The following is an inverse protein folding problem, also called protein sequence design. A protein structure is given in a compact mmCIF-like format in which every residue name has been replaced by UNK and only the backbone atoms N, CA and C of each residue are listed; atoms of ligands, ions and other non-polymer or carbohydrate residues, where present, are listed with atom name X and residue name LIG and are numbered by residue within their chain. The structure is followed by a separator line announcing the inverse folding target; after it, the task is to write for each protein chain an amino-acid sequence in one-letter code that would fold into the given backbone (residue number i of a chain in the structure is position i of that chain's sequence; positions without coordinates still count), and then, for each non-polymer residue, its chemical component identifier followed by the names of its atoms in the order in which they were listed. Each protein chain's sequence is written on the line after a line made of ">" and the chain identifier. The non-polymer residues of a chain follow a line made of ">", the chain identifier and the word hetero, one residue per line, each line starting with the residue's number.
data_IF_669874431454
#
_entry.id   IF_669874431454
#
_cell.length_a   1.000
_cell.length_b   1.000
_cell.length_c   1.000
_cell.angle_alpha   90.00
_cell.angle_beta   90.00
_cell.angle_gamma   90.00
#
_symmetry.space_group_name_H-M   'P 1'
#
loop_
_entity.id
_entity.type
_entity.pdbx_description
1 polymer ?
#
# COMPACT_ATOMS: atom_id res chain seq x y z
N UNK A 1 21.01 -9.61 18.31
CA UNK A 1 19.65 -8.36 18.21
C UNK A 1 20.00 -7.54 17.63
N UNK A 2 20.06 -6.71 16.62
CA UNK A 2 20.60 -5.28 16.37
C UNK A 2 19.71 -4.64 17.65
N UNK A 3 20.39 -3.75 18.06
CA UNK A 3 20.18 -2.21 18.86
C UNK A 3 19.24 -1.44 17.98
N UNK A 4 18.07 -0.20 18.40
CA UNK A 4 17.88 0.77 17.56
C UNK A 4 18.29 1.60 17.53
N UNK A 5 19.14 2.51 16.77
CA UNK A 5 20.19 3.78 16.99
C UNK A 5 19.37 4.95 17.12
N UNK A 6 19.80 6.01 17.67
CA UNK A 6 19.24 6.89 17.87
C UNK A 6 18.52 7.80 16.59
N UNK A 7 17.15 8.28 16.33
CA UNK A 7 16.96 8.60 15.12
C UNK A 7 16.99 10.33 15.27
N UNK A 8 17.28 11.11 16.28
CA UNK A 8 16.81 11.92 16.45
C UNK A 8 18.74 12.65 16.14
N UNK A 9 18.82 12.60 15.43
CA UNK A 9 20.24 12.71 14.59
C UNK A 9 19.84 13.98 13.79
N UNK A 10 21.16 15.12 13.46
CA UNK A 10 21.73 15.71 12.44
C UNK A 10 21.89 14.69 11.01
N UNK A 11 21.83 15.00 10.05
CA UNK A 11 21.74 14.57 8.86
C UNK A 11 23.17 14.13 8.53
N UNK A 12 24.59 14.84 8.58
CA UNK A 12 25.39 14.27 8.71
C UNK A 12 26.40 13.12 9.53
N UNK A 13 25.55 13.06 10.84
CA UNK A 13 25.85 12.08 11.64
C UNK A 13 24.91 11.19 11.69
N UNK A 14 24.37 11.36 10.52
CA UNK A 14 23.72 9.84 9.65
C UNK A 14 24.71 8.76 9.01
N UNK A 15 25.74 8.42 9.56
CA UNK A 15 26.18 7.67 8.77
C UNK A 15 25.92 6.00 8.47
N UNK A 16 27.00 5.59 7.55
CA UNK A 16 26.62 4.19 6.69
C UNK A 16 26.84 3.04 8.01
N UNK A 17 27.28 3.32 9.46
CA UNK A 17 27.04 2.46 10.48
C UNK A 17 25.62 2.57 11.02
N UNK A 18 24.90 3.91 11.25
CA UNK A 18 23.79 4.18 11.24
C UNK A 18 22.65 3.80 10.63
N UNK A 19 22.91 3.79 9.28
CA UNK A 19 21.80 3.57 8.39
C UNK A 19 21.62 2.11 8.09
N UNK A 20 22.77 1.02 8.08
CA UNK A 20 23.07 -0.26 8.31
C UNK A 20 22.39 -1.16 9.76
N UNK A 21 22.75 0.00 10.74
CA UNK A 21 22.40 -1.00 12.18
C UNK A 21 20.50 -0.31 12.73
N UNK A 22 20.05 0.48 11.83
CA UNK A 22 18.88 0.68 11.89
C UNK A 22 18.01 -0.26 10.45
N UNK A 23 18.51 -0.30 9.78
CA UNK A 23 18.30 -1.30 8.58
C UNK A 23 17.89 -2.32 9.13
N UNK A 24 18.84 -3.05 9.84
CA UNK A 24 18.92 -4.59 10.94
C UNK A 24 18.31 -4.76 11.48
N UNK A 25 18.22 -3.22 12.42
CA UNK A 25 17.02 -3.67 13.57
C UNK A 25 15.38 -3.66 13.08
N UNK A 26 15.01 -2.83 11.81
CA UNK A 26 13.67 -2.73 11.85
C UNK A 26 13.83 -3.92 10.90
N UNK A 27 14.88 -4.79 10.01
CA UNK A 27 14.24 -5.75 9.15
C UNK A 27 13.97 -7.14 10.45
N UNK A 28 14.52 -7.26 11.35
CA UNK A 28 14.44 -8.64 12.46
C UNK A 28 13.11 -8.15 13.30
N UNK A 29 13.02 -6.84 13.46
CA UNK A 29 11.38 -6.63 14.47
C UNK A 29 10.42 -6.71 13.39
N UNK A 30 10.59 -6.26 11.82
CA UNK A 30 9.17 -6.38 11.64
C UNK A 30 9.02 -7.70 10.45
N UNK A 31 9.56 -8.14 10.52
CA UNK A 31 9.79 -9.65 10.30
C UNK A 31 8.52 -10.41 10.29
N UNK A 32 7.69 -10.91 8.86
CA UNK A 32 6.55 -11.28 9.05
C UNK A 32 6.46 -12.74 9.51
N UNK A 33 5.77 -13.08 10.39
CA UNK A 33 5.58 -14.38 11.34
C UNK A 33 3.74 -15.22 11.24
N UNK A 34 3.86 -14.90 9.96
CA UNK A 34 2.13 -15.61 9.78
C UNK A 34 1.72 -16.88 9.29
N UNK A 35 2.00 -17.88 9.90
CA UNK A 35 1.10 -19.01 9.75
C UNK A 35 -0.18 -18.85 9.83
N UNK A 36 -0.48 -18.29 10.53
CA UNK A 36 -2.06 -18.06 10.80
C UNK A 36 -2.51 -17.61 9.56
N UNK A 37 -1.97 -16.55 8.79
CA UNK A 37 -2.60 -16.35 7.36
C UNK A 37 -2.47 -17.40 6.27
N UNK A 38 -1.79 -17.74 6.15
CA UNK A 38 -1.51 -19.27 5.81
C UNK A 38 -2.94 -20.37 5.90
N UNK A 39 -3.22 -20.61 7.02
CA UNK A 39 -4.53 -21.07 7.14
C UNK A 39 -5.21 -20.60 7.27
N UNK A 40 -5.44 -18.94 6.91
CA UNK A 40 -6.92 -18.97 6.56
C UNK A 40 -6.97 -18.47 4.92
N UNK A 41 -5.91 -18.51 4.31
CA UNK A 41 -5.62 -18.94 2.64
C UNK A 41 -6.08 -20.35 2.26
N UNK A 42 -5.63 -21.68 3.50
CA UNK A 42 -5.97 -22.71 3.25
C UNK A 42 -7.66 -22.75 3.42
N UNK A 43 -7.64 -22.24 4.13
CA UNK A 43 -9.52 -22.44 4.25
C UNK A 43 -10.31 -21.59 3.09
N UNK A 44 -9.86 -20.72 3.01
CA UNK A 44 -10.64 -19.65 1.31
C UNK A 44 -10.18 -20.81 0.33
N UNK A 45 -9.51 -21.16 0.27
CA UNK A 45 -9.27 -22.29 -1.22
C UNK A 45 -9.93 -23.54 -0.61
N UNK A 46 -10.81 -23.80 0.27
CA UNK A 46 -11.60 -24.89 0.42
C UNK A 46 -10.98 -26.17 1.32
N UNK A 47 -9.58 -26.09 1.26
CA UNK A 47 -8.17 -26.67 2.10
C UNK A 47 -8.56 -27.10 3.58
N UNK A 48 -8.55 -28.14 4.55
CA UNK A 48 -9.27 -28.39 5.68
C UNK A 48 -7.98 -29.19 6.01
N UNK A 49 -7.45 -29.02 7.37
CA UNK A 49 -6.68 -29.65 7.68
C UNK A 49 -7.36 -31.12 8.52
N UNK A 50 -7.90 -32.72 7.90
CA UNK A 50 -7.74 -33.15 9.05
C UNK A 50 -7.22 -33.63 10.31
N UNK A 51 -6.09 -33.01 10.54
CA UNK A 51 -5.55 -33.00 11.89
C UNK A 51 -6.08 -32.26 12.77
N UNK A 52 -7.39 -31.00 12.61
CA UNK A 52 -8.11 -30.27 13.28
C UNK A 52 -9.38 -30.75 13.85
N UNK A 53 -9.62 -32.00 13.29
CA UNK A 53 -10.44 -33.08 13.91
C UNK A 53 -9.97 -34.28 14.89
N UNK A 54 -8.77 -34.49 14.96
CA UNK A 54 -8.36 -35.53 15.07
C UNK A 54 -9.15 -35.56 16.85
N UNK A 55 -9.41 -34.95 17.83
CA UNK A 55 -9.65 -34.78 18.98
C UNK A 55 -11.31 -35.39 18.65
N UNK A 56 -11.82 -35.55 17.99
CA UNK A 56 -13.47 -36.01 17.58
C UNK A 56 -12.95 -37.22 16.66
N UNK A 57 -11.99 -37.52 15.83
CA UNK A 57 -11.91 -38.87 15.74
C UNK A 57 -11.11 -39.61 16.06
N UNK A 58 -10.23 -39.29 17.20
CA UNK A 58 -9.24 -39.95 17.91
C UNK A 58 -9.18 -39.32 19.05
N UNK A 59 -10.37 -39.33 20.11
CA UNK A 59 -10.65 -38.76 21.30
C UNK A 59 -9.90 -39.23 22.52
N UNK A 60 -9.12 -40.73 22.29
CA UNK A 60 -8.48 -40.91 23.52
C UNK A 60 -6.72 -40.97 23.03
N UNK A 61 -6.49 -40.52 21.86
CA UNK A 61 -5.60 -40.10 21.58
C UNK A 61 -4.08 -41.01 21.80
N UNK A 62 -3.12 -40.59 21.85
CA UNK A 62 -2.10 -41.60 22.52
C UNK A 62 -2.43 -42.56 23.44
N UNK A 63 -3.06 -42.87 24.60
CA UNK A 63 -3.43 -43.62 25.10
C UNK A 63 -4.14 -45.06 24.20
N UNK A 64 -4.74 -45.10 23.21
CA UNK A 64 -5.39 -45.88 22.53
C UNK A 64 -4.20 -47.08 21.30
N UNK A 65 -2.90 -45.72 21.16
CA UNK A 65 -1.80 -46.70 20.14
C UNK A 65 -1.29 -47.79 20.04
N UNK A 66 -1.94 -48.36 21.58
CA UNK A 66 -0.98 -49.85 22.03
C UNK A 66 -2.30 -50.57 21.47
N UNK A 67 -3.44 -50.20 21.12
CA UNK A 67 -4.80 -51.03 21.35
C UNK A 67 -5.51 -50.77 19.67
N UNK A 68 -5.13 -51.78 18.82
CA UNK A 68 -5.35 -51.14 17.72
C UNK A 68 -7.13 -51.66 17.32
N UNK A 69 -7.88 -52.45 17.89
CA UNK A 69 -9.07 -52.52 18.30
C UNK A 69 -9.97 -51.06 18.44
N UNK A 70 -9.42 -50.09 19.09
CA UNK A 70 -10.00 -49.16 19.45
C UNK A 70 -9.67 -47.86 18.29
N UNK A 71 -8.67 -47.92 17.48
CA UNK A 71 -8.07 -47.37 16.40
C UNK A 71 -9.34 -47.08 15.38
N UNK A 72 -10.08 -47.11 14.99
CA UNK A 72 -11.39 -47.43 13.87
C UNK A 72 -12.64 -46.59 14.72
N UNK A 73 -12.41 -45.07 14.78
CA UNK A 73 -14.28 -44.81 15.54
C UNK A 73 -14.96 -44.50 13.78
N UNK A 74 -15.85 -45.04 14.05
CA UNK A 74 -16.98 -45.02 12.79
C UNK A 74 -17.13 -43.34 12.16
N UNK A 75 -17.06 -42.41 13.00
CA UNK A 75 -16.79 -40.99 11.94
C UNK A 75 -16.22 -40.75 11.25
N UNK A 76 -16.65 -40.77 9.59
CA UNK A 76 -16.07 -40.43 8.63
C UNK A 76 -15.88 -38.61 8.43
N UNK A 77 -15.03 -37.74 8.78
CA UNK A 77 -14.95 -36.55 8.36
C UNK A 77 -14.88 -36.34 7.11
N UNK A 78 -15.99 -35.42 6.54
CA UNK A 78 -15.59 -35.21 4.99
C UNK A 78 -15.80 -33.59 5.24
N UNK A 79 -14.39 -33.35 4.12
CA UNK A 79 -14.87 -31.51 4.03
C UNK A 79 -15.60 -31.05 2.68
N UNK A 80 -16.71 -30.35 3.62
CA UNK A 80 -17.94 -29.66 2.49
C UNK A 80 -17.36 -28.00 2.61
N UNK A 81 -16.69 -27.86 1.69
CA UNK A 81 -16.03 -26.53 1.26
C UNK A 81 -17.61 -25.35 1.17
N UNK A 82 -17.64 -24.50 1.82
CA UNK A 82 -18.89 -23.88 2.29
C UNK A 82 -17.67 -22.15 1.86
N UNK A 83 -16.91 -22.23 2.47
CA UNK A 83 -16.39 -20.52 2.70
C UNK A 83 -15.84 -20.43 0.96
N UNK A 84 -15.38 -21.31 0.44
CA UNK A 84 -14.76 -20.77 -0.62
C UNK A 84 -15.87 -20.33 -1.84
N UNK A 85 -17.34 -20.94 -2.09
CA UNK A 85 -18.51 -20.22 -1.82
C UNK A 85 -19.07 -19.10 -1.81
N UNK A 86 -18.57 -18.56 -0.84
CA UNK A 86 -19.36 -17.09 0.20
C UNK A 86 -18.21 -16.23 -0.43
N UNK A 87 -16.96 -16.70 -0.34
CA UNK A 87 -15.91 -16.06 -1.02
C UNK A 87 -16.07 -15.92 -2.03
N UNK A 88 -16.52 -16.62 -3.81
CA UNK A 88 -16.58 -16.30 -4.94
C UNK A 88 -17.57 -15.42 -5.00
N UNK A 89 -19.09 -15.47 -4.51
CA UNK A 89 -19.78 -14.66 -4.02
C UNK A 89 -19.58 -13.44 -4.20
N UNK A 90 -18.72 -12.78 -3.32
CA UNK A 90 -18.29 -11.90 -2.56
C UNK A 90 -17.22 -11.11 -3.33
N UNK A 91 -16.99 -11.63 -4.33
CA UNK A 91 -15.93 -11.26 -5.33
C UNK A 91 -16.84 -11.33 -6.47
N UNK A 92 -17.61 -11.87 -6.89
CA UNK A 92 -18.56 -11.72 -8.37
C UNK A 92 -19.09 -10.35 -7.74
N UNK A 93 -19.93 -10.10 -6.73
CA UNK A 93 -20.87 -9.06 -6.17
C UNK A 93 -19.74 -7.76 -6.31
N UNK A 94 -18.00 -7.56 -5.92
CA UNK A 94 -17.31 -6.52 -5.79
C UNK A 94 -16.94 -6.34 -7.52
N UNK A 95 -16.88 -7.59 -7.76
CA UNK A 95 -16.59 -7.29 -9.67
C UNK A 95 -17.63 -6.62 -10.06
N UNK A 96 -19.01 -6.71 -9.55
CA UNK A 96 -20.18 -6.42 -10.57
C UNK A 96 -20.39 -4.52 -9.97
N UNK A 97 -19.50 -4.27 -8.92
CA UNK A 97 -19.89 -2.87 -8.70
C UNK A 97 -19.31 -2.02 -9.69
N UNK A 98 -19.51 -0.78 -10.02
CA UNK A 98 -18.61 0.41 -11.02
C UNK A 98 -17.86 0.79 -10.21
N UNK A 99 -16.65 0.88 -11.02
CA UNK A 99 -15.09 1.74 -10.38
C UNK A 99 -15.20 2.97 -11.07
N UNK A 100 -16.03 3.64 -9.63
CA UNK A 100 -16.32 5.61 -10.19
C UNK A 100 -14.89 6.36 -9.55
N UNK A 101 -14.86 6.80 -10.51
CA UNK A 101 -13.13 7.71 -10.48
C UNK A 101 -13.75 9.16 -10.40
N UNK A 102 -13.49 10.33 -9.60
CA UNK A 102 -13.84 11.81 -10.00
C UNK A 102 -13.07 12.27 -9.55
N UNK A 103 -12.56 13.51 -10.43
CA UNK A 103 -11.54 14.64 -10.07
C UNK A 103 -12.44 15.82 -9.80
N UNK A 104 -12.65 16.49 -8.59
CA UNK A 104 -13.05 17.56 -8.02
C UNK A 104 -11.83 18.41 -7.56
N UNK A 105 -12.33 20.27 -7.81
CA UNK A 105 -11.94 21.25 -7.45
C UNK A 105 -11.90 21.47 -6.25
N UNK A 106 -11.22 21.72 -5.10
CA UNK A 106 -10.84 21.76 -3.72
C UNK A 106 -10.53 23.34 -4.02
N UNK A 107 -9.78 24.12 -4.71
CA UNK A 107 -8.85 25.46 -4.68
C UNK A 107 -10.26 26.52 -4.44
N UNK A 108 -10.22 27.72 -3.53
CA UNK A 108 -11.51 28.04 -2.93
C UNK A 108 -11.03 29.48 -4.09
N UNK A 109 -10.43 29.81 -5.00
CA UNK A 109 -10.19 31.01 -6.12
C UNK A 109 -10.96 29.75 -7.31
N UNK A 110 -10.86 28.76 -7.57
CA UNK A 110 -11.65 28.60 -8.38
C UNK A 110 -13.31 27.60 -8.14
N UNK A 111 -13.24 27.81 -6.46
CA UNK A 111 -14.61 27.65 -6.35
C UNK A 111 -15.78 29.00 -6.53
N UNK A 112 -14.49 29.81 -5.98
CA UNK A 112 -15.30 31.35 -5.97
C UNK A 112 -15.58 31.66 -7.80
N UNK A 113 -14.78 31.20 -8.21
CA UNK A 113 -14.83 31.53 -9.91
C UNK A 113 -16.41 30.81 -10.34
N UNK A 114 -16.03 29.18 -10.15
CA UNK A 114 -17.35 28.85 -10.04
C UNK A 114 -18.89 29.74 -9.96
N UNK A 115 -19.09 29.36 -8.90
CA UNK A 115 -20.03 30.49 -8.19
C UNK A 115 -20.40 31.87 -9.40
N UNK A 116 -19.20 32.74 -9.41
CA UNK A 116 -19.13 33.96 -9.89
C UNK A 116 -20.08 33.57 -11.58
N UNK A 117 -19.24 32.40 -12.43
CA UNK A 117 -20.15 32.59 -13.48
C UNK A 117 -21.53 31.28 -13.29
N UNK A 118 -21.94 30.88 -12.34
CA UNK A 118 -23.08 30.43 -11.89
C UNK A 118 -23.70 31.32 -11.95
N UNK A 119 -23.58 32.48 -11.33
CA UNK A 119 -24.73 33.96 -11.06
C UNK A 119 -24.70 34.58 -12.78
N UNK A 120 -23.62 34.45 -13.08
CA UNK A 120 -23.83 35.43 -14.46
C UNK A 120 -24.58 34.72 -15.69
N UNK A 121 -24.50 33.55 -15.04
CA UNK A 121 -25.31 32.28 -16.45
C UNK A 121 -26.98 32.27 -15.59
N UNK A 122 -27.02 32.10 -14.85
CA UNK A 122 -28.25 32.73 -13.91
C UNK A 122 -29.18 34.09 -14.53
N UNK A 123 -28.13 34.86 -14.41
CA UNK A 123 -28.23 36.48 -14.59
C UNK A 123 -28.42 36.49 -16.46
N UNK A 124 -28.16 35.91 -16.82
CA UNK A 124 -28.31 35.75 -18.43
C UNK A 124 -29.83 34.76 -18.54
N UNK A 125 -30.03 34.14 -18.45
CA UNK A 125 -31.51 33.23 -18.18
C UNK A 125 -32.19 33.61 -17.97
N UNK A 126 -32.52 34.49 -16.61
CA UNK A 126 -33.32 35.63 -15.77
C UNK A 126 -33.74 36.32 -16.81
N UNK A 127 -32.88 37.18 -17.55
CA UNK A 127 -32.89 38.28 -18.64
C UNK A 127 -33.51 37.81 -19.56
N UNK A 128 -33.37 36.87 -20.21
CA UNK A 128 -34.19 35.98 -21.43
C UNK A 128 -35.48 35.69 -20.47
N UNK A 129 -36.12 34.93 -19.32
CA UNK A 129 -36.98 35.04 -19.12
C UNK A 129 -38.02 36.36 -19.34
N UNK A 130 -37.60 37.36 -18.61
CA UNK A 130 -38.13 38.59 -18.47
C UNK A 130 -38.24 39.22 -20.28
N UNK A 131 -37.56 39.13 -20.90
CA UNK A 131 -37.57 39.16 -22.15
C UNK A 131 -38.96 38.62 -22.88
N UNK A 132 -39.06 37.21 -22.69
CA UNK A 132 -40.46 36.37 -23.30
C UNK A 132 -41.59 36.57 -22.65
N UNK A 133 -40.95 37.43 -21.29
CA UNK A 133 -42.40 37.75 -20.51
C UNK A 133 -43.16 38.67 -21.21
N UNK A 134 -41.93 39.79 -21.19
CA UNK A 134 -42.40 41.36 -21.81
C UNK A 134 -42.87 40.80 -23.74
N UNK A 135 -42.73 40.48 -23.59
CA UNK A 135 -43.65 40.05 -25.23
C UNK A 135 -44.59 39.53 -25.41
N UNK A 136 -44.95 38.43 -24.24
CA UNK A 136 -46.15 38.00 -24.10
C UNK A 136 -47.01 39.02 -23.53
N UNK A 137 -46.41 39.88 -22.78
CA UNK A 137 -47.77 41.07 -22.68
C UNK A 137 -47.88 42.25 -24.45
N UNK A 138 -46.79 41.61 -25.42
CA UNK A 138 -47.53 42.17 -26.14
C UNK A 138 -46.41 43.71 -26.20
N UNK A 139 -45.09 43.37 -25.61
CA UNK A 139 -44.47 45.04 -25.27
C UNK A 139 -43.37 44.14 -26.56
N UNK A 140 -42.97 45.21 -27.73
CA UNK A 140 -41.63 45.02 -28.57
C UNK A 140 -40.33 45.35 -27.86
N UNK A 141 -39.72 44.01 -27.42
CA UNK A 141 -38.17 44.70 -26.81
C UNK A 141 -37.14 44.50 -27.86
N UNK A 142 -37.57 44.00 -28.89
CA UNK A 142 -36.70 44.37 -30.29
C UNK A 142 -35.67 43.15 -29.96
N UNK A 143 -35.69 42.22 -29.15
CA UNK A 143 -35.23 41.22 -28.60
C UNK A 143 -35.83 39.88 -29.07
N UNK A 144 -35.27 38.60 -29.79
CA UNK A 144 -36.01 37.41 -30.01
C UNK A 144 -36.23 36.76 -28.63
N UNK A 145 -37.46 36.33 -28.67
CA UNK A 145 -37.83 35.11 -27.46
C UNK A 145 -37.58 34.16 -27.94
N UNK A 146 -36.27 33.37 -26.61
CA UNK A 146 -35.67 31.91 -26.65
C UNK A 146 -36.38 31.17 -25.55
N UNK A 147 -36.82 29.92 -26.13
CA UNK A 147 -37.35 29.34 -24.94
C UNK A 147 -36.19 28.62 -23.87
N UNK A 148 -36.98 29.35 -23.10
CA UNK A 148 -35.72 29.07 -21.60
C UNK A 148 -36.50 27.73 -20.61
N UNK A 149 -35.61 27.02 -20.26
CA UNK A 149 -35.62 25.94 -19.53
C UNK A 149 -36.49 26.44 -17.63
N UNK A 150 -37.27 25.40 -17.18
CA UNK A 150 -37.31 25.92 -16.04
C UNK A 150 -36.01 26.05 -14.98
N UNK A 151 -35.85 27.08 -13.75
CA UNK A 151 -34.74 26.88 -13.02
C UNK A 151 -34.04 26.38 -12.48
N UNK A 152 -34.83 25.44 -12.41
CA UNK A 152 -33.98 24.21 -11.67
C UNK A 152 -33.27 23.55 -12.81
N UNK A 153 -33.55 23.12 -14.00
CA UNK A 153 -33.11 22.53 -14.93
C UNK A 153 -31.89 23.44 -15.45
N UNK A 154 -31.80 24.79 -15.79
CA UNK A 154 -30.85 25.65 -15.35
C UNK A 154 -29.66 25.56 -15.11
N UNK A 155 -29.80 25.33 -13.55
CA UNK A 155 -28.72 25.50 -12.59
C UNK A 155 -28.16 23.77 -12.66
N UNK A 156 -29.06 22.42 -12.79
CA UNK A 156 -28.71 21.18 -13.60
C UNK A 156 -27.93 21.48 -14.43
N UNK A 157 -28.06 22.20 -15.67
CA UNK A 157 -27.29 22.04 -16.64
C UNK A 157 -26.18 23.08 -16.82
N UNK A 158 -25.97 23.99 -16.26
CA UNK A 158 -24.54 24.91 -15.32
C UNK A 158 -23.84 23.73 -14.48
N UNK A 159 -24.29 22.83 -13.51
CA UNK A 159 -23.67 21.86 -12.95
C UNK A 159 -23.31 20.71 -13.90
N UNK A 160 -23.65 20.36 -15.20
CA UNK A 160 -23.11 18.99 -15.73
C UNK A 160 -21.83 19.67 -16.70
N UNK A 161 -22.66 20.65 -16.80
CA UNK A 161 -21.66 21.48 -18.45
C UNK A 161 -20.22 22.31 -17.78
N UNK A 162 -20.49 22.68 -16.61
CA UNK A 162 -19.14 23.55 -15.77
C UNK A 162 -18.01 22.52 -15.71
N UNK A 163 -16.79 22.79 -16.45
CA UNK A 163 -15.58 22.51 -15.62
C UNK A 163 -14.55 23.21 -15.76
N UNK A 164 -13.27 22.92 -14.75
CA UNK A 164 -12.20 23.37 -14.94
C UNK A 164 -11.30 22.94 -15.82
N UNK A 165 -10.42 23.61 -16.67
CA UNK A 165 -9.65 22.76 -17.22
C UNK A 165 -8.58 22.27 -16.36
N UNK A 166 -7.72 22.21 -15.50
CA UNK A 166 -7.32 21.42 -14.39
C UNK A 166 -7.98 20.35 -14.10
N UNK A 167 -9.35 20.43 -13.63
CA UNK A 167 -10.14 19.45 -13.39
C UNK A 167 -10.43 18.04 -14.78
N UNK A 168 -10.60 18.65 -15.83
CA UNK A 168 -10.46 17.83 -16.82
C UNK A 168 -8.91 17.15 -17.52
N UNK A 169 -8.01 18.03 -17.15
CA UNK A 169 -6.44 17.43 -17.51
C UNK A 169 -6.34 16.19 -16.37
N UNK A 170 -6.87 16.55 -14.90
CA UNK A 170 -6.65 15.76 -13.70
C UNK A 170 -7.18 14.98 -13.68
N UNK A 171 -8.91 14.39 -14.66
CA UNK A 171 -9.54 13.51 -14.83
C UNK A 171 -8.99 12.24 -16.02
N UNK A 172 -8.51 12.95 -16.93
CA UNK A 172 -7.86 12.08 -17.93
C UNK A 172 -6.68 11.76 -17.75
N UNK A 173 -5.97 12.72 -16.74
CA UNK A 173 -4.34 11.71 -15.66
C UNK A 173 -5.02 10.91 -14.94
N UNK A 174 -5.89 10.67 -14.78
CA UNK A 174 -6.26 9.48 -13.23
C UNK A 174 -7.03 8.48 -14.30
N UNK A 175 -7.74 9.12 -15.30
CA UNK A 175 -8.27 7.72 -16.66
C UNK A 175 -6.80 7.19 -16.87
N UNK A 176 -6.15 7.89 -17.56
CA UNK A 176 -4.39 7.16 -17.96
C UNK A 176 -4.06 6.24 -17.28
N UNK A 177 -3.26 6.79 -15.77
CA UNK A 177 -3.31 6.05 -14.80
C UNK A 177 -3.58 4.22 -14.51
N UNK A 178 -5.21 4.34 -14.31
CA UNK A 178 -5.92 4.20 -13.97
C UNK A 178 -5.62 2.24 -14.79
N UNK A 179 -6.36 2.99 -16.41
CA UNK A 179 -5.97 2.12 -17.60
C UNK A 179 -4.89 1.52 -17.59
N UNK A 180 -3.80 2.55 -17.97
CA UNK A 180 -2.28 1.60 -17.33
C UNK A 180 -1.54 0.56 -16.46
N UNK A 181 -2.19 0.94 -15.23
CA UNK A 181 -1.98 0.33 -14.07
C UNK A 181 -2.99 -0.76 -13.98
N UNK A 182 -4.36 -1.11 -14.58
CA UNK A 182 -5.40 -1.61 -14.36
C UNK A 182 -6.24 -1.75 -12.97
N UNK A 183 -6.30 -0.41 -12.63
CA UNK A 183 -6.57 -0.59 -10.80
C UNK A 183 -7.73 -1.40 -10.86
N UNK A 184 -8.85 -1.50 -11.58
CA UNK A 184 -10.49 -1.89 -11.21
C UNK A 184 -9.70 -3.64 -10.54
N UNK A 185 -8.48 -4.41 -11.36
CA UNK A 185 -8.82 -5.31 -11.15
C UNK A 185 -7.71 -6.09 -9.82
N UNK A 186 -6.87 -4.78 -9.72
CA UNK A 186 -5.93 -4.66 -8.24
C UNK A 186 -6.64 -4.55 -7.37
N UNK A 187 -7.57 -3.61 -7.62
CA UNK A 187 -8.65 -3.62 -6.13
C UNK A 187 -9.37 -4.39 -6.17
N UNK A 188 -10.00 -5.55 -6.53
CA UNK A 188 -10.28 -6.61 -6.38
C UNK A 188 -9.50 -8.12 -6.05
N UNK A 189 -8.00 -7.80 -6.35
CA UNK A 189 -7.25 -8.56 -5.57
C UNK A 189 -6.89 -8.07 -4.17
N UNK A 190 -6.87 -7.09 -3.95
CA UNK A 190 -6.76 -5.89 -2.62
C UNK A 190 -8.02 -6.47 -1.64
N UNK A 191 -9.35 -6.73 -2.21
CA UNK A 191 -10.29 -7.03 -1.94
C UNK A 191 -10.35 -8.46 -1.49
N UNK A 192 -9.71 -9.23 -2.19
CA UNK A 192 -9.56 -10.99 -1.91
C UNK A 192 -8.90 -11.04 -1.09
N UNK A 193 -7.19 -10.30 -0.74
CA UNK A 193 -7.03 -10.39 0.49
C UNK A 193 -7.43 -9.77 1.43
N UNK A 194 -8.10 -9.14 1.30
CA UNK A 194 -8.89 -8.36 2.42
C UNK A 194 -10.22 -9.02 3.68
N UNK A 195 -10.97 -9.87 2.37
CA UNK A 195 -12.24 -10.79 2.87
C UNK A 195 -11.36 -12.07 3.39
N UNK A 196 -10.18 -12.59 3.18
CA UNK A 196 -9.26 -13.70 3.55
C UNK A 196 -8.63 -13.29 4.85
N UNK A 197 -7.88 -12.05 4.74
CA UNK A 197 -6.97 -11.76 6.32
C UNK A 197 -7.49 -10.72 6.95
N UNK A 198 -8.47 -9.89 6.88
CA UNK A 198 -9.14 -8.49 7.04
C UNK A 198 -7.96 -7.92 6.83
N UNK A 199 -6.59 -7.68 5.98
CA UNK A 199 -5.88 -6.61 6.12
C UNK A 199 -5.52 -6.74 4.03
N UNK A 200 -5.39 -5.22 3.61
CA UNK A 200 -5.07 -5.31 2.74
C UNK A 200 -3.68 -4.01 2.33
N UNK A 201 -2.85 -4.34 2.09
CA UNK A 201 -1.36 -3.57 2.03
C UNK A 201 -1.00 -3.41 0.41
N UNK A 202 -0.32 -2.20 0.00
CA UNK A 202 0.07 -1.77 -1.16
C UNK A 202 1.32 -1.16 -1.01
N UNK A 203 1.48 -1.06 -2.02
CA UNK A 203 3.21 -0.15 -2.51
C UNK A 203 2.48 0.75 -3.74
N UNK A 204 3.43 1.59 -3.44
CA UNK A 204 3.20 3.03 -4.55
C UNK A 204 4.23 3.90 -4.51
N UNK A 205 4.75 3.67 -5.75
CA UNK A 205 6.44 3.60 -6.09
C UNK A 205 6.37 4.76 -7.57
N UNK A 206 7.30 4.93 -7.66
CA UNK A 206 7.75 5.59 -9.05
C UNK A 206 9.35 5.07 -9.23
N UNK A 207 8.82 4.12 -10.29
CA UNK A 207 10.69 3.62 -10.85
C UNK A 207 10.88 4.13 -12.29
N UNK A 208 12.33 4.96 -12.48
CA UNK A 208 12.27 5.60 -13.04
C UNK A 208 11.37 6.79 -14.18
N UNK A 209 10.66 6.59 -14.90
CA UNK A 209 9.50 7.30 -15.34
C UNK A 209 8.43 7.07 -15.00
N UNK A 210 7.86 5.37 -14.74
CA UNK A 210 6.59 5.16 -14.41
C UNK A 210 6.10 5.02 -13.01
N UNK A 211 4.93 5.01 -13.09
CA UNK A 211 3.82 4.68 -11.54
C UNK A 211 4.21 3.29 -11.37
N UNK A 212 4.38 2.73 -10.17
CA UNK A 212 4.09 1.59 -9.65
C UNK A 212 3.10 1.24 -8.57
N UNK A 213 2.27 0.56 -8.83
CA UNK A 213 1.10 0.27 -8.17
C UNK A 213 1.16 -1.18 -8.08
N UNK A 214 1.33 -1.72 -7.08
CA UNK A 214 1.47 -3.20 -6.59
C UNK A 214 0.26 -3.16 -5.20
N UNK A 215 -0.48 -4.40 -5.12
CA UNK A 215 -1.16 -5.11 -4.28
C UNK A 215 -0.19 -6.28 -3.46
N UNK A 216 0.21 -5.99 -2.21
CA UNK A 216 0.91 -6.76 -1.59
C UNK A 216 -0.12 -8.33 -0.93
N UNK A 217 0.23 -9.51 -0.40
CA UNK A 217 -0.30 -10.54 -0.26
C UNK A 217 0.15 -10.06 1.11
N UNK A 218 -0.47 -10.34 2.18
CA UNK A 218 -0.54 -9.50 3.69
C UNK A 218 0.38 -10.74 4.29
N UNK A 219 0.79 -11.97 3.88
CA UNK A 219 1.89 -13.01 4.38
C UNK A 219 3.31 -12.60 4.61
N UNK A 220 3.43 -11.76 3.30
CA UNK A 220 4.95 -10.89 3.29
C UNK A 220 5.25 -9.74 3.61
N UNK A 221 4.21 -8.64 4.47
CA UNK A 221 4.21 -8.07 5.45
C UNK A 221 4.26 -7.56 7.03
N UNK A 222 5.32 -7.14 7.17
CA UNK A 222 5.57 -6.89 8.58
C UNK A 222 5.92 -5.64 8.93
N UNK A 223 5.27 -4.93 10.34
CA UNK A 223 4.98 -3.80 10.59
C UNK A 223 5.18 -3.32 12.41
N UNK A 224 5.80 -1.95 12.70
CA UNK A 224 5.80 -1.53 14.07
C UNK A 224 4.64 -0.26 14.00
N UNK A 225 3.57 -0.77 14.74
CA UNK A 225 2.96 0.65 14.90
C UNK A 225 2.14 0.77 16.37
N UNK A 226 2.40 1.90 16.45
CA UNK A 226 1.27 2.39 17.24
C UNK A 226 -0.32 1.85 17.35
N UNK A 227 -0.77 1.34 19.02
CA UNK A 227 -2.26 1.23 19.20
C UNK A 227 -3.18 2.21 17.92
N UNK A 228 -2.99 3.66 18.37
CA UNK A 228 -4.00 4.68 17.53
C UNK A 228 -3.43 4.99 15.96
N UNK A 229 -2.82 4.05 15.60
CA UNK A 229 -2.60 4.44 13.72
C UNK A 229 -3.41 3.25 13.51
N UNK A 230 -4.42 3.76 12.76
CA UNK A 230 -5.27 3.32 11.68
C UNK A 230 -4.83 2.52 10.62
N UNK A 231 -3.75 3.39 9.80
CA UNK A 231 -3.16 2.88 8.54
C UNK A 231 -1.84 2.84 9.11
N UNK A 232 -1.09 1.71 8.00
CA UNK A 232 0.34 1.32 7.74
C UNK A 232 0.95 3.11 7.27
N UNK A 233 0.83 3.26 6.61
CA UNK A 233 1.51 4.07 5.98
C UNK A 233 2.07 5.41 7.09
N UNK A 234 1.57 5.48 8.40
CA UNK A 234 1.47 5.82 9.32
C UNK A 234 2.36 5.47 10.81
N UNK A 235 2.74 4.02 10.19
CA UNK A 235 3.42 2.98 11.49
C UNK A 235 4.99 3.78 11.04
N UNK A 236 5.50 3.42 12.33
CA UNK A 236 6.52 3.60 12.71
C UNK A 236 8.06 3.29 11.62
N UNK A 237 7.34 1.63 11.52
CA UNK A 237 8.51 0.88 10.44
C UNK A 237 7.39 0.00 9.85
N UNK A 238 7.78 -0.19 8.45
CA UNK A 238 6.94 -1.29 7.52
C UNK A 238 7.88 -1.94 6.54
N UNK A 239 7.95 -3.21 6.47
CA UNK A 239 8.58 -3.77 5.54
C UNK A 239 7.89 -4.85 4.85
N UNK A 240 8.31 -5.20 3.82
CA UNK A 240 7.84 -6.63 2.41
C UNK A 240 8.95 -6.83 1.98
N UNK A 241 8.79 -8.66 2.37
CA UNK A 241 9.47 -9.32 1.69
C UNK A 241 9.00 -9.44 0.11
N UNK A 242 10.07 -9.82 -0.80
CA UNK A 242 9.72 -10.13 -2.09
C UNK A 242 10.76 -11.21 -2.14
N UNK A 243 10.42 -12.27 -3.57
CA UNK A 243 11.51 -12.76 -4.37
C UNK A 243 11.45 -12.59 -5.43
N UNK A 244 12.57 -12.35 -6.07
CA UNK A 244 12.34 -12.42 -7.86
C UNK A 244 13.50 -13.25 -8.21
N UNK A 245 13.54 -13.70 -9.09
CA UNK A 245 14.19 -14.28 -10.27
C UNK A 245 15.00 -13.34 -10.55
N UNK A 246 16.88 -14.49 -10.66
CA UNK A 246 17.80 -13.10 -10.28
C UNK A 246 17.54 -11.91 -11.92
N UNK A 247 17.53 -12.71 -12.97
CA UNK A 247 16.87 -11.58 -13.72
C UNK A 247 16.24 -10.33 -13.57
N UNK A 248 14.79 -10.59 -13.00
CA UNK A 248 13.86 -9.88 -12.28
C UNK A 248 14.24 -8.69 -11.06
N UNK A 249 15.51 -9.17 -10.61
CA UNK A 249 16.08 -8.40 -9.50
C UNK A 249 17.07 -7.19 -10.52
N UNK A 250 17.53 -8.06 -11.08
CA UNK A 250 18.86 -6.89 -11.59
C UNK A 250 17.91 -6.35 -12.46
N UNK A 251 17.02 -6.21 -13.30
CA UNK A 251 16.04 -5.09 -13.90
C UNK A 251 15.57 -3.99 -13.11
N UNK A 252 15.25 -4.62 -11.94
CA UNK A 252 14.56 -3.82 -11.00
C UNK A 252 15.55 -3.04 -10.34
N UNK A 253 16.82 -3.36 -9.76
CA UNK A 253 17.20 -2.69 -8.77
C UNK A 253 18.90 -2.82 -9.56
N UNK A 254 18.89 -2.31 -10.33
CA UNK A 254 20.51 -2.47 -11.04
C UNK A 254 20.62 -0.78 -10.90
N UNK A 255 20.29 -0.36 -11.14
CA UNK A 255 20.67 1.47 -10.98
C UNK A 255 20.76 1.66 -9.57
N UNK A 256 19.90 0.85 -8.81
CA UNK A 256 19.92 0.94 -7.01
C UNK A 256 21.42 1.00 -6.58
N UNK A 257 22.00 -0.61 -7.43
CA UNK A 257 22.81 -1.54 -7.33
C UNK A 257 24.14 -1.10 -7.51
N UNK A 258 24.61 -0.44 -8.93
CA UNK A 258 25.31 0.24 -9.11
C UNK A 258 25.86 1.17 -8.47
N UNK A 259 25.22 2.20 -7.96
CA UNK A 259 25.82 3.17 -7.17
C UNK A 259 26.36 2.50 -5.56
N UNK A 260 26.04 1.39 -5.27
CA UNK A 260 26.29 0.46 -3.93
C UNK A 260 28.08 0.23 -3.83
N UNK A 261 28.75 0.33 -2.59
CA UNK A 261 30.09 -0.24 -2.43
C UNK A 261 30.10 -1.48 -2.79
N UNK A 262 29.15 -2.29 -2.58
CA UNK A 262 28.53 -3.98 -2.30
C UNK A 262 28.36 -4.46 -3.80
N UNK A 263 28.94 -3.76 -5.07
CA UNK A 263 27.98 -3.79 -6.38
C UNK A 263 28.45 -5.43 -6.85
N UNK A 264 29.73 -5.50 -6.75
CA UNK A 264 30.73 -6.46 -7.55
C UNK A 264 29.90 -7.68 -6.77
N UNK A 265 30.55 -7.61 -5.23
CA UNK A 265 30.25 -8.56 -4.12
C UNK A 265 28.62 -9.45 -4.52
N UNK A 266 27.70 -8.54 -4.43
CA UNK A 266 25.98 -8.81 -4.89
C UNK A 266 25.99 -9.76 -6.32
N UNK A 267 26.79 -9.26 -7.41
CA UNK A 267 26.87 -9.96 -8.80
C UNK A 267 27.88 -11.15 -8.77
N UNK A 268 29.27 -11.29 -7.92
CA UNK A 268 29.62 -12.23 -7.63
C UNK A 268 28.61 -13.51 -6.52
N UNK A 269 28.15 -12.95 -5.66
CA UNK A 269 26.93 -13.85 -4.89
C UNK A 269 25.91 -14.14 -6.13
N UNK A 270 25.06 -13.88 -7.03
CA UNK A 270 24.19 -13.77 -7.63
C UNK A 270 24.45 -14.91 -8.90
N UNK A 271 25.99 -14.82 -8.85
CA UNK A 271 26.59 -15.66 -10.30
C UNK A 271 26.80 -16.81 -9.62
N UNK A 272 27.16 -17.45 -8.18
CA UNK A 272 27.51 -18.90 -7.60
C UNK A 272 26.16 -19.21 -6.69
N UNK A 273 25.53 -20.20 -7.48
CA UNK A 273 24.24 -20.78 -7.45
C UNK A 273 24.82 -21.99 -6.36
N UNK A 274 25.84 -22.20 -5.64
CA UNK A 274 25.85 -22.99 -5.09
C UNK A 274 26.68 -22.03 -3.35
N UNK A 275 26.54 -20.81 -3.25
CA UNK A 275 26.83 -20.03 -2.05
C UNK A 275 25.74 -20.19 -1.35
N UNK A 276 24.01 -20.16 -1.72
CA UNK A 276 22.81 -20.03 -1.40
C UNK A 276 21.94 -20.47 -1.31
N UNK A 277 22.13 -21.97 -1.34
CA UNK A 277 21.20 -23.00 -1.55
C UNK A 277 20.11 -23.71 -0.18
N UNK A 278 21.29 -23.36 0.58
CA UNK A 278 21.22 -24.36 1.93
C UNK A 278 20.56 -23.03 2.84
N UNK A 279 20.94 -21.73 2.43
CA UNK A 279 19.63 -20.62 3.00
C UNK A 279 18.51 -20.16 2.49
N UNK A 280 18.27 -19.91 1.22
CA UNK A 280 17.51 -19.90 0.38
C UNK A 280 16.02 -20.31 0.72
N UNK A 281 16.19 -21.27 1.36
CA UNK A 281 14.79 -22.23 1.01
C UNK A 281 13.94 -22.30 2.38
N UNK A 282 13.93 -21.04 3.17
CA UNK A 282 12.79 -20.38 3.60
C UNK A 282 11.61 -19.83 2.83
N UNK A 283 11.11 -21.67 3.00
CA UNK A 283 9.93 -21.55 2.35
C UNK A 283 8.90 -21.19 3.56
N UNK A 284 8.23 -20.20 3.98
CA UNK A 284 7.52 -20.22 4.94
C UNK A 284 5.71 -21.29 4.68
N UNK A 285 6.11 -21.96 3.96
CA UNK A 285 5.28 -23.44 3.36
C UNK A 285 5.41 -24.87 3.95
N UNK A 286 6.28 -24.83 4.97
CA UNK A 286 7.18 -25.74 5.43
C UNK A 286 6.07 -27.38 5.74
N UNK A 287 4.91 -26.82 6.38
CA UNK A 287 4.19 -27.89 6.60
C UNK A 287 3.84 -28.77 5.67
N UNK A 288 3.76 -28.16 4.14
CA UNK A 288 2.54 -29.23 3.04
C UNK A 288 4.18 -29.82 2.50
N UNK A 289 5.22 -30.24 2.66
CA UNK A 289 6.32 -30.67 2.04
C UNK A 289 7.42 -31.28 3.00
N UNK A 290 7.14 -31.60 4.04
CA UNK A 290 7.77 -32.16 4.87
C UNK A 290 8.95 -33.81 4.56
N UNK A 291 8.09 -34.57 3.55
CA UNK A 291 8.52 -35.85 3.58
C UNK A 291 8.83 -36.55 2.36
N UNK A 292 9.49 -36.08 1.22
CA UNK A 292 9.64 -36.97 0.55
C UNK A 292 11.35 -36.66 -0.32
N UNK A 293 12.28 -35.53 -0.13
CA UNK A 293 13.53 -35.75 -1.04
C UNK A 293 14.37 -34.97 -0.42
N UNK A 294 15.43 -35.75 0.52
CA UNK A 294 16.31 -35.30 1.21
C UNK A 294 17.48 -34.37 -0.60
N UNK A 295 16.87 -33.90 -1.10
CA UNK A 295 17.77 -32.65 -2.16
C UNK A 295 18.10 -31.74 -2.00
N UNK A 296 18.93 -31.01 -2.33
CA UNK A 296 18.96 -29.24 -2.32
C UNK A 296 18.17 -29.00 -3.14
N UNK A 297 16.74 -28.75 -3.17
CA UNK A 297 16.13 -28.65 -4.48
C UNK A 297 14.86 -28.51 -3.99
N UNK A 298 14.15 -27.00 -3.68
CA UNK A 298 12.62 -27.00 -3.30
C UNK A 298 11.81 -27.10 -4.20
N UNK A 299 10.89 -28.17 -4.43
CA UNK A 299 9.75 -28.46 -5.22
C UNK A 299 8.37 -27.82 -5.10
N UNK A 300 7.98 -27.32 -5.71
CA UNK A 300 6.47 -26.93 -5.47
C UNK A 300 5.78 -27.47 -6.67
N UNK A 301 4.61 -28.40 -5.40
CA UNK A 301 3.24 -29.14 -6.78
C UNK A 301 2.52 -28.11 -6.56
N UNK A 302 2.10 -27.66 -7.90
CA UNK A 302 0.65 -26.98 -8.34
C UNK A 302 0.00 -27.99 -8.46
N UNK A 303 -1.47 -27.66 -7.96
CA UNK A 303 -2.43 -28.59 -7.64
C UNK A 303 -3.08 -29.14 -9.29
N UNK A 304 -2.53 -28.99 -10.43
CA UNK A 304 -2.62 -29.52 -11.72
C UNK A 304 -1.18 -30.64 -11.69
N UNK A 305 -0.45 -30.80 -10.74
CA UNK A 305 0.70 -31.52 -10.38
C UNK A 305 1.93 -31.31 -11.58
N UNK A 306 2.01 -30.37 -12.03
CA UNK A 306 2.83 -29.27 -12.52
C UNK A 306 3.99 -28.81 -11.13
N UNK A 307 5.07 -28.69 -11.77
CA UNK A 307 6.31 -28.77 -10.75
C UNK A 307 6.90 -27.71 -10.77
N UNK A 308 6.81 -26.54 -9.94
CA UNK A 308 7.11 -25.32 -10.05
C UNK A 308 8.70 -25.09 -9.33
N UNK A 309 9.72 -25.27 -10.42
CA UNK A 309 10.75 -24.73 -9.91
C UNK A 309 11.28 -23.69 -8.97
N UNK A 310 11.76 -23.23 -7.52
CA UNK A 310 12.33 -22.08 -6.89
C UNK A 310 13.57 -22.24 -6.64
N UNK A 311 14.13 -22.50 -7.25
CA UNK A 311 15.55 -22.55 -7.84
C UNK A 311 15.80 -21.21 -7.89
N UNK A 312 16.92 -20.60 -7.10
CA UNK A 312 17.87 -19.63 -7.81
C UNK A 312 16.92 -18.41 -7.63
N UNK A 313 15.65 -18.14 -6.52
CA UNK A 313 15.32 -16.63 -5.80
C UNK A 313 16.06 -15.84 -5.10
N UNK A 314 15.99 -14.61 -5.31
CA UNK A 314 16.63 -13.89 -4.44
C UNK A 314 15.71 -13.12 -3.82
N UNK A 315 15.81 -13.30 -2.66
CA UNK A 315 15.19 -12.33 -1.22
C UNK A 315 15.26 -11.38 -0.95
N UNK A 316 14.85 -10.25 -1.09
CA UNK A 316 14.22 -8.69 -0.97
C UNK A 316 13.73 -8.33 -0.07
N UNK A 317 14.42 -7.85 1.01
CA UNK A 317 13.49 -7.17 2.16
C UNK A 317 13.89 -5.73 2.41
N UNK A 318 12.31 -5.11 1.79
CA UNK A 318 12.43 -3.63 1.61
C UNK A 318 11.46 -2.92 3.23
N UNK A 319 12.36 -2.01 3.24
CA UNK A 319 11.74 -1.39 5.29
C UNK A 319 12.11 0.33 4.92
N UNK A 320 10.60 0.63 5.51
CA UNK A 320 10.71 1.74 5.64
C UNK A 320 10.66 1.73 7.27
N UNK A 321 10.94 3.06 7.33
CA UNK A 321 11.22 3.61 8.76
C UNK A 321 10.97 5.36 9.31
N UNK A 322 11.03 5.40 9.88
CA UNK A 322 10.62 6.53 10.72
C UNK A 322 12.09 7.18 10.98
N UNK A 323 12.57 8.52 10.75
CA UNK A 323 13.81 9.19 11.72
C UNK A 323 13.38 10.47 11.87
N UNK A 324 14.10 11.39 12.27
CA UNK A 324 14.03 12.92 12.43
C UNK A 324 15.06 13.37 11.47
N UNK A 325 14.43 14.42 11.22
CA UNK A 325 15.33 15.78 10.32
C UNK A 325 15.33 17.41 10.75
N UNK A 326 16.82 17.76 10.88
CA UNK A 326 16.31 19.08 11.15
C UNK A 326 16.27 20.25 10.41
N UNK A 327 15.74 21.02 10.27
CA UNK A 327 14.70 21.82 9.15
C UNK A 327 15.19 23.21 10.05
N UNK A 328 15.88 24.57 8.94
CA UNK A 328 16.23 25.52 9.44
C UNK A 328 14.72 26.33 8.20
N UNK A 329 13.79 27.68 9.21
CA UNK A 329 12.96 28.54 8.12
C UNK A 329 13.93 29.57 8.27
N UNK A 330 13.84 29.73 7.40
CA UNK A 330 14.83 31.41 7.24
C UNK A 330 13.70 32.37 6.49
N UNK A 331 14.03 33.29 6.67
CA UNK A 331 12.98 34.38 6.18
C UNK A 331 13.90 35.71 4.59
N UNK A 332 13.01 35.46 3.95
CA UNK A 332 13.82 36.24 2.66
C UNK A 332 13.27 37.37 2.63
N UNK A 333 13.46 38.44 2.52
CA UNK A 333 12.65 39.77 2.06
C UNK A 333 12.86 40.32 0.79
N UNK A 334 11.96 40.13 0.34
CA UNK A 334 12.12 40.57 -1.41
C UNK A 334 12.43 42.17 -1.61
N UNK A 335 12.43 42.19 -2.69
CA UNK A 335 12.94 44.01 -3.09
C UNK A 335 12.00 44.73 -2.74
N UNK A 336 10.60 44.41 -3.04
CA UNK A 336 9.57 45.24 -2.52
C UNK A 336 9.00 44.97 -1.21
N UNK A 337 9.96 44.24 -0.16
CA UNK A 337 9.59 44.65 1.28
C UNK A 337 8.84 43.36 1.92
N UNK A 338 8.18 42.48 1.03
CA UNK A 338 7.39 40.98 1.12
C UNK A 338 8.47 40.49 2.20
N UNK A 339 7.66 39.45 3.19
CA UNK A 339 8.93 38.58 3.52
C UNK A 339 8.48 37.26 3.75
N UNK A 340 8.99 36.45 2.62
CA UNK A 340 8.55 34.79 2.27
C UNK A 340 9.76 34.17 3.52
N UNK A 341 8.39 33.22 4.28
CA UNK A 341 9.67 32.08 4.73
C UNK A 341 9.17 31.03 3.93
N UNK A 342 10.99 30.30 3.68
CA UNK A 342 11.25 29.21 3.00
C UNK A 342 11.96 28.35 4.28
N UNK A 343 11.87 27.06 4.11
CA UNK A 343 12.63 25.36 4.33
C UNK A 343 13.44 25.61 4.01
N UNK A 344 14.46 25.33 4.79
CA UNK A 344 16.13 24.69 4.40
C UNK A 344 16.50 23.99 4.98
N UNK A 345 17.12 23.27 4.27
CA UNK A 345 18.11 22.06 4.92
C UNK A 345 18.92 22.41 6.09
N UNK A 346 19.40 21.14 6.65
CA UNK A 346 20.39 21.70 7.84
C UNK A 346 21.70 22.57 7.63
N UNK A 347 22.16 21.96 6.65
CA UNK A 347 23.31 22.58 5.62
C UNK A 347 23.71 24.07 5.17
N UNK A 348 22.11 24.51 5.03
CA UNK A 348 22.36 25.82 4.33
C UNK A 348 22.98 26.84 5.55
N UNK A 349 23.48 27.71 4.63
CA UNK A 349 24.43 28.52 5.44
C UNK A 349 23.37 30.05 5.14
N UNK A 350 22.80 30.61 6.12
CA UNK A 350 22.43 31.99 6.52
C UNK A 350 22.96 32.80 5.88
N UNK A 351 22.45 33.45 4.04
CA UNK A 351 23.67 34.74 3.61
C UNK A 351 22.48 35.86 4.34
N UNK A 352 22.92 37.19 5.46
CA UNK A 352 22.48 37.76 5.34
C UNK A 352 22.62 39.16 4.28
N UNK A 353 23.66 39.07 3.40
CA UNK A 353 23.48 40.37 2.48
C UNK A 353 22.62 40.02 1.51
N UNK A 354 21.88 39.14 1.69
CA UNK A 354 20.90 38.76 0.41
C UNK A 354 19.70 38.97 1.48
N UNK A 355 19.58 39.63 2.17
CA UNK A 355 18.37 40.04 3.25
C UNK A 355 17.56 38.59 3.43
N UNK A 356 18.64 37.97 4.08
CA UNK A 356 18.16 36.50 4.87
C UNK A 356 17.86 36.34 6.05
N UNK A 357 17.21 35.86 6.98
CA UNK A 357 17.56 35.76 8.44
C UNK A 357 17.08 34.29 8.61
N UNK A 358 17.40 33.82 9.77
CA UNK A 358 17.02 32.52 10.70
C UNK A 358 16.06 33.10 11.28
N UNK A 359 14.95 32.49 10.81
CA UNK A 359 13.74 32.56 11.99
C UNK A 359 13.61 31.40 13.28
N UNK A 360 13.24 30.23 12.33
CA UNK A 360 13.58 29.22 13.42
C UNK A 360 14.20 28.01 13.18
N UNK A 361 14.58 26.63 14.57
CA UNK A 361 15.15 25.86 13.53
C UNK A 361 14.21 24.51 14.40
N UNK A 362 13.59 23.53 13.67
CA UNK A 362 13.03 22.33 14.35
C UNK A 362 13.07 21.02 13.95
N UNK A 363 12.87 19.44 14.26
CA UNK A 363 13.01 18.80 14.49
C UNK A 363 11.52 18.43 13.83
N UNK A 364 11.58 17.69 12.35
CA UNK A 364 10.37 16.82 11.44
C UNK A 364 10.66 15.50 11.21
N UNK A 365 9.32 15.29 11.48
CA UNK A 365 9.26 13.57 11.09
C UNK A 365 9.82 13.63 9.18
N UNK A 366 11.27 12.44 9.20
CA UNK A 366 11.84 11.91 7.99
C UNK A 366 11.58 10.23 7.66
N UNK A 367 10.78 10.01 6.71
CA UNK A 367 11.05 8.27 6.15
C UNK A 367 11.85 8.30 5.41
N UNK A 368 12.49 7.02 5.96
CA UNK A 368 13.59 6.14 5.18
C UNK A 368 13.57 5.31 4.63
N UNK A 369 13.78 4.84 3.28
CA UNK A 369 13.81 3.57 2.68
C UNK A 369 15.55 2.64 3.02
N UNK A 370 15.26 1.23 3.15
CA UNK A 370 16.32 0.51 2.63
C UNK A 370 15.69 -0.49 2.41
N UNK A 371 16.90 -1.35 1.31
CA UNK A 371 16.60 -2.72 1.31
C UNK A 371 17.31 -3.85 1.37
N UNK A 372 17.66 -5.32 1.42
CA UNK A 372 18.57 -6.10 1.93
C UNK A 372 18.30 -7.39 1.31
N UNK A 373 19.33 -8.01 1.33
CA UNK A 373 19.33 -9.29 0.20
C UNK A 373 19.48 -10.62 0.83
N UNK A 374 18.75 -11.63 0.94
CA UNK A 374 18.87 -12.84 1.26
C UNK A 374 19.16 -12.84 2.92
N UNK A 375 18.15 -12.10 3.49
CA UNK A 375 18.28 -12.08 5.23
C UNK A 375 19.28 -11.56 5.66
N UNK A 376 20.26 -9.88 5.33
CA UNK A 376 20.79 -8.94 5.86
C UNK A 376 21.50 -9.30 5.41
N UNK A 377 22.06 -10.28 4.34
CA UNK A 377 23.85 -10.35 3.75
C UNK A 377 24.48 -9.09 3.18
N UNK A 378 23.25 -8.34 2.51
CA UNK A 378 24.05 -7.30 1.60
C UNK A 378 22.90 -6.00 1.55
N UNK A 379 22.84 -4.89 1.57
CA UNK A 379 22.62 -3.55 1.92
C UNK A 379 22.68 -2.74 0.32
N UNK A 380 21.59 -2.35 0.34
CA UNK A 380 21.65 -1.13 -0.87
C UNK A 380 19.98 -0.75 -1.26
N UNK A 381 20.38 0.78 -1.79
CA UNK A 381 19.31 2.03 -1.79
C UNK A 381 19.03 2.59 -0.15
N UNK A 382 19.92 2.03 0.63
CA UNK A 382 19.51 2.76 2.21
C UNK A 382 19.85 4.64 2.27
N UNK A 383 18.40 5.42 2.00
CA UNK A 383 18.00 6.95 1.51
C UNK A 383 16.59 7.35 2.72
N UNK A 384 16.76 8.12 2.65
CA UNK A 384 15.31 9.16 2.47
C UNK A 384 14.86 8.30 1.36
N UNK A 385 13.63 8.74 1.84
CA UNK A 385 12.35 8.52 0.65
C UNK A 385 12.14 9.90 -0.16
N UNK A 386 12.66 9.40 -1.66
CA UNK A 386 13.08 10.98 -2.25
C UNK A 386 11.79 11.83 -2.14
N UNK A 387 10.54 11.53 -2.41
CA UNK A 387 8.96 12.13 -2.28
C UNK A 387 8.35 12.07 -1.36
N UNK A 388 9.20 13.36 -0.20
CA UNK A 388 8.14 13.07 1.02
C UNK A 388 7.78 14.70 0.80
N UNK A 389 6.28 14.73 0.97
CA UNK A 389 5.92 16.36 1.61
C UNK A 389 5.49 16.37 2.84
N UNK A 390 6.00 17.28 3.23
CA UNK A 390 5.63 17.95 4.58
C UNK A 390 5.30 19.32 4.89
N UNK A 391 4.29 19.69 4.83
CA UNK A 391 3.53 20.94 5.27
C UNK A 391 4.42 21.19 6.83
N UNK A 392 4.27 23.03 6.45
CA UNK A 392 4.59 23.40 8.00
C UNK A 392 4.17 23.32 8.71
N UNK A 393 2.87 23.81 8.87
CA UNK A 393 1.44 23.04 10.19
C UNK A 393 1.36 21.50 10.34
N UNK A 394 2.05 20.76 9.47
CA UNK A 394 1.86 19.53 9.76
C UNK A 394 3.54 18.80 9.71
N UNK A 395 3.96 18.85 10.74
CA UNK A 395 5.44 18.38 10.92
C UNK A 395 5.74 16.93 11.04
N UNK A 396 4.35 15.80 11.27
CA UNK A 396 4.54 14.64 10.83
C UNK A 396 3.35 13.86 9.44
N UNK A 397 3.71 14.57 8.43
CA UNK A 397 2.91 14.82 7.06
C UNK A 397 4.09 13.28 6.72
N UNK A 398 4.78 13.12 7.03
CA UNK A 398 5.46 11.99 5.76
C UNK A 398 4.90 10.52 6.22
N UNK A 399 4.64 9.96 5.28
CA UNK A 399 3.89 8.57 5.10
C UNK A 399 5.17 7.58 4.82
N UNK A 400 5.10 6.34 4.63
CA UNK A 400 5.88 5.18 3.98
C UNK A 400 4.94 5.00 2.76
N UNK A 401 6.16 4.37 1.96
CA UNK A 401 5.70 4.34 0.95
C UNK A 401 4.15 2.63 0.96
N UNK A 402 5.12 2.09 1.70
CA UNK A 402 3.67 0.82 2.19
C UNK A 402 2.55 1.00 2.82
N UNK A 403 1.52 1.08 2.22
CA UNK A 403 -0.11 1.75 2.33
C UNK A 403 -0.19 -0.07 2.65
N UNK A 404 -1.41 0.37 3.79
CA UNK A 404 -2.18 -0.74 4.10
C UNK A 404 -3.57 -0.33 5.27
N UNK A 405 -4.61 -1.31 5.27
CA UNK A 405 -5.59 -0.83 6.32
C UNK A 405 -6.04 -2.18 6.74
N UNK A 406 -6.24 -2.41 8.24
CA UNK A 406 -6.25 -3.55 8.97
C UNK A 406 -7.57 -3.30 9.94
N UNK A 407 -8.77 -4.34 9.20
CA UNK A 407 -9.58 -4.26 9.74
C UNK A 407 -9.98 -4.48 11.20
N UNK A 408 -10.35 -3.53 12.13
CA UNK A 408 -10.32 -4.20 13.47
C UNK A 408 -11.68 -3.91 14.28
N UNK A 409 -11.81 -4.60 15.06
CA UNK A 409 -13.47 -4.61 15.66
C UNK A 409 -12.73 -3.95 17.23
N UNK A 410 -13.94 -3.12 17.64
CA UNK A 410 -13.50 -2.07 18.95
C UNK A 410 -12.24 -2.53 19.70
N UNK A 411 -12.06 -4.06 19.82
CA UNK A 411 -11.07 -3.85 20.75
C UNK A 411 -9.66 -4.38 19.99
N UNK A 412 -9.09 -3.45 19.21
CA UNK A 412 -7.98 -3.66 18.22
C UNK A 412 -7.60 -5.06 17.92
N UNK A 413 -8.19 -6.05 17.78
CA UNK A 413 -7.80 -7.51 17.38
C UNK A 413 -8.24 -7.02 16.06
N UNK A 414 -7.46 -7.37 15.02
CA UNK A 414 -7.61 -8.10 13.38
C UNK A 414 -8.91 -9.22 13.30
N UNK A 415 -9.77 -8.75 11.88
CA UNK A 415 -10.76 -9.94 12.37
C UNK A 415 -10.70 -10.16 10.77
N UNK A 416 -11.17 -11.44 10.14
CA UNK A 416 -11.48 -11.50 9.17
C UNK A 416 -12.79 -12.55 8.86
N UNK A 417 -13.51 -11.99 7.58
CA UNK A 417 -14.50 -12.47 7.10
C UNK A 417 -14.44 -13.80 7.03
N UNK A 418 -13.42 -14.47 6.57
CA UNK A 418 -12.90 -16.23 6.51
C UNK A 418 -12.73 -16.58 8.04
N UNK A 419 -12.08 -15.53 8.94
CA UNK A 419 -12.43 -16.11 10.18
C UNK A 419 -13.56 -16.58 10.59
N UNK A 420 -14.56 -15.31 10.88
CA UNK A 420 -15.82 -15.78 10.91
C UNK A 420 -16.39 -16.60 10.66
N UNK A 421 -16.38 -16.93 9.41
CA UNK A 421 -16.83 -18.31 8.62
C UNK A 421 -16.38 -19.54 9.56
N UNK A 422 -15.36 -19.24 9.86
CA UNK A 422 -14.51 -20.87 10.67
C UNK A 422 -15.26 -21.71 10.85
N UNK A 423 -16.02 -21.38 12.13
CA UNK A 423 -17.18 -22.00 13.12
C UNK A 423 -17.99 -22.80 12.31
N UNK A 424 -18.58 -21.92 11.30
CA UNK A 424 -19.80 -22.82 10.92
C UNK A 424 -19.00 -23.70 9.61
N UNK A 425 -17.87 -23.36 8.95
CA UNK A 425 -17.09 -24.54 8.58
C UNK A 425 -16.72 -25.85 8.91
N UNK A 426 -16.38 -25.58 10.40
CA UNK A 426 -16.79 -26.86 11.49
C UNK A 426 -17.62 -26.99 11.56
N UNK A 427 -18.79 -27.02 12.04
CA UNK A 427 -20.10 -27.79 12.22
C UNK A 427 -20.57 -28.39 10.82
N UNK A 428 -20.07 -27.96 9.44
CA UNK A 428 -20.60 -28.40 8.33
C UNK A 428 -19.52 -30.21 7.73
N UNK A 429 -18.23 -30.26 8.14
CA UNK A 429 -17.86 -31.28 8.26
C UNK A 429 -17.75 -32.37 9.38
#
# INVERSE_FOLDING_TARGET
>A
MAQAQRQKLAFKDKDAAWKIGNLDYYYDRCRPYNTYFASLYKAANGEMDISDYNYFTNPLGAAVANRPELQSYPAKIRNVPIIPDIFNKLIGEKRDRPFIKQVMVTNPDIINKKRFEEIQFLKQNLNQIYINTLEELGMDTGQEAKPVAPLDEIMKQFSDNWSDSRAITGQETLNYISDNLDLPERFIDGFKHWVITGCVYSIKDVVGEDVVYEIIDPQYVGFIKDDSCKYIEDAEAAMVIRRFTRAGFMDRYSEMILNSDDYNDIVEYLDNPNKGSTDRAYVYDTESFSNTYSGNESYRYTRDGNFTWLGDTVEVGYVNWTSEEQVKVISITNELGEVDEIEVGEDYVVNPEFGEALVTTYWRTQKWEGYTVDQNKFYFGVRPIPVQRNLINRKSSGKNLINGRIKTLGNRKQISPVELLMPFQHLYN
#
